data_IF_113463138475
#
_entry.id   IF_113463138475
#
_cell.length_a   1.000
_cell.length_b   1.000
_cell.length_c   1.000
_cell.angle_alpha   90.00
_cell.angle_beta   90.00
_cell.angle_gamma   90.00
#
_symmetry.space_group_name_H-M   'P 1'
#
loop_
_entity.id
_entity.type
_entity.pdbx_description
1 polymer ?
#
# COMPACT_ATOMS: atom_id res chain seq x y z
N UNK A 1 15.82 0.85 14.18
CA UNK A 1 14.82 1.28 13.25
C UNK A 1 14.08 0.32 12.94
N UNK A 2 14.83 -0.87 12.04
CA UNK A 2 14.21 -1.71 11.72
C UNK A 2 12.90 -2.37 12.55
N UNK A 3 12.90 -2.94 13.61
CA UNK A 3 11.69 -3.10 14.49
C UNK A 3 10.36 -2.18 14.61
N UNK A 4 10.79 -1.11 14.62
CA UNK A 4 9.78 0.21 13.94
C UNK A 4 8.96 -0.55 12.97
N UNK A 5 9.54 -0.14 11.85
CA UNK A 5 9.07 -0.53 10.62
C UNK A 5 8.15 -1.50 10.44
N UNK A 6 8.88 -3.05 10.78
CA UNK A 6 8.00 -3.97 11.12
C UNK A 6 6.98 -3.97 12.08
N UNK A 7 7.12 -3.61 13.24
CA UNK A 7 5.67 -3.14 13.88
C UNK A 7 4.78 -2.63 13.47
N UNK A 8 5.10 -1.53 12.69
CA UNK A 8 3.79 -0.84 12.35
C UNK A 8 3.40 -1.14 11.32
N UNK A 9 3.79 -2.26 10.71
CA UNK A 9 3.49 -2.90 9.12
C UNK A 9 2.37 -3.62 9.46
N UNK A 10 2.90 -4.55 10.40
CA UNK A 10 1.32 -5.76 11.50
C UNK A 10 0.78 -4.89 11.92
N UNK A 11 0.83 -4.41 12.26
CA UNK A 11 -0.51 -3.19 12.84
C UNK A 11 -1.29 -2.78 11.67
N UNK A 12 -0.57 -2.11 10.82
CA UNK A 12 -1.55 -1.66 9.41
C UNK A 12 -2.17 -3.05 9.01
N UNK A 13 -1.18 -4.14 8.73
CA UNK A 13 -2.12 -5.07 8.47
C UNK A 13 -3.08 -6.01 9.07
N UNK A 14 -2.92 -5.66 10.41
CA UNK A 14 -4.22 -6.21 10.81
C UNK A 14 -5.19 -5.11 11.00
N UNK A 15 -5.14 -3.68 10.62
CA UNK A 15 -6.01 -2.79 10.42
C UNK A 15 -7.17 -3.23 9.11
N UNK A 16 -6.14 -3.36 8.39
CA UNK A 16 -7.03 -3.79 6.51
C UNK A 16 -7.31 -5.09 6.61
N UNK A 17 -6.97 -6.24 7.51
CA UNK A 17 -7.98 -7.19 7.74
C UNK A 17 -8.98 -7.26 8.13
N UNK A 18 -8.63 -6.22 9.49
CA UNK A 18 -10.67 -6.05 9.77
C UNK A 18 -11.25 -5.20 8.94
N UNK A 19 -10.86 -4.14 8.50
CA UNK A 19 -11.35 -3.75 7.58
C UNK A 19 -12.16 -4.80 5.90
N UNK A 20 -11.45 -5.35 5.80
CA UNK A 20 -11.86 -6.40 4.52
C UNK A 20 -13.07 -7.62 5.03
N UNK A 21 -12.77 -7.96 6.83
CA UNK A 21 -13.89 -8.58 6.83
C UNK A 21 -15.52 -7.94 7.17
N UNK A 22 -15.43 -6.62 7.02
CA UNK A 22 -16.21 -5.74 7.18
C UNK A 22 -16.68 -5.11 6.06
N UNK A 23 -16.02 -5.27 4.92
CA UNK A 23 -16.79 -4.86 3.61
C UNK A 23 -17.98 -4.87 3.41
N UNK A 24 -18.61 -5.44 3.30
CA UNK A 24 -19.90 -5.45 2.91
C UNK A 24 -21.02 -4.92 4.10
N UNK A 25 -20.89 -3.87 4.66
CA UNK A 25 -21.26 -3.37 6.29
C UNK A 25 -21.45 -1.79 5.77
N UNK A 26 -20.67 -1.01 5.17
CA UNK A 26 -20.78 0.23 5.01
C UNK A 26 -19.68 0.42 4.08
N UNK A 27 -20.42 0.76 2.27
CA UNK A 27 -19.21 0.48 1.20
C UNK A 27 -18.37 2.03 1.34
N UNK A 28 -18.82 3.08 1.45
CA UNK A 28 -18.62 4.86 1.93
C UNK A 28 -17.96 4.85 2.69
N UNK A 29 -17.44 4.28 3.98
CA UNK A 29 -16.94 3.86 4.94
C UNK A 29 -15.59 3.25 4.79
N UNK A 30 -15.93 2.51 3.72
CA UNK A 30 -14.82 0.99 3.37
C UNK A 30 -13.78 2.37 2.60
N UNK A 31 -13.78 2.85 1.70
CA UNK A 31 -13.36 3.73 1.08
C UNK A 31 -12.48 4.64 1.86
N UNK A 32 -12.82 5.12 2.62
CA UNK A 32 -12.15 5.92 3.37
C UNK A 32 -11.17 5.69 4.09
N UNK A 33 -11.54 4.65 5.04
CA UNK A 33 -10.55 3.78 5.92
C UNK A 33 -9.24 2.88 5.03
N UNK A 34 -9.76 2.48 4.04
CA UNK A 34 -9.05 1.65 3.23
C UNK A 34 -7.97 2.67 2.83
N UNK A 35 -7.99 3.66 2.11
CA UNK A 35 -7.51 5.13 1.49
C UNK A 35 -6.79 5.59 3.48
N UNK A 36 -7.42 5.93 3.96
CA UNK A 36 -6.57 6.48 5.57
C UNK A 36 -5.18 5.06 5.80
N UNK A 37 -5.50 3.86 5.93
CA UNK A 37 -4.50 2.83 6.28
C UNK A 37 -3.31 2.99 5.09
N UNK A 38 -4.01 3.04 4.00
CA UNK A 38 -2.89 2.66 2.76
C UNK A 38 -1.90 3.67 2.32
N UNK A 39 -2.10 5.16 3.03
CA UNK A 39 -1.77 6.59 3.12
C UNK A 39 -0.52 6.21 4.27
N UNK A 40 -0.94 5.74 5.24
CA UNK A 40 -0.15 5.45 6.47
C UNK A 40 1.30 3.99 6.05
N UNK A 41 0.44 3.43 5.38
CA UNK A 41 1.77 2.40 4.95
C UNK A 41 2.55 3.28 3.74
N UNK A 42 2.14 4.37 2.80
CA UNK A 42 2.81 5.07 1.87
C UNK A 42 3.69 6.09 2.41
N UNK A 43 3.81 6.10 3.73
CA UNK A 43 4.12 7.03 4.60
C UNK A 43 5.47 6.37 5.08
N UNK A 44 4.80 5.09 5.66
CA UNK A 44 5.92 4.53 6.55
C UNK A 44 7.00 4.02 5.26
N UNK A 45 6.65 3.63 3.85
CA UNK A 45 7.79 3.79 3.37
C UNK A 45 9.20 4.86 2.69
N UNK A 46 8.26 5.93 3.04
CA UNK A 46 8.94 6.97 2.42
C UNK A 46 10.07 6.47 4.08
N UNK A 47 9.25 7.14 4.98
CA UNK A 47 10.09 6.95 6.19
C UNK A 47 11.93 6.06 6.54
N UNK A 48 11.19 5.08 5.84
CA UNK A 48 12.08 3.98 5.64
C UNK A 48 13.40 4.13 4.62
N UNK A 49 12.90 5.01 3.59
CA UNK A 49 13.64 5.59 2.46
C UNK A 49 14.76 5.86 2.81
N UNK A 50 13.98 7.41 3.91
CA UNK A 50 14.86 8.33 4.76
C UNK A 50 15.87 7.15 5.51
N UNK A 51 15.56 6.33 6.23
CA UNK A 51 16.39 5.88 7.37
C UNK A 51 17.09 5.07 6.58
N UNK A 52 17.03 4.36 5.31
CA UNK A 52 17.80 3.00 4.48
C UNK A 52 17.97 2.08 4.47
N UNK A 53 16.11 2.00 5.04
CA UNK A 53 15.83 0.34 5.44
C UNK A 53 15.26 0.06 4.16
N UNK A 54 16.26 -0.47 3.43
CA UNK A 54 15.51 -1.06 2.00
C UNK A 54 14.88 -2.63 1.94
N UNK A 55 15.60 -3.39 2.50
CA UNK A 55 14.60 -4.69 2.71
C UNK A 55 13.15 -4.57 3.42
N UNK A 56 12.95 -3.59 4.17
CA UNK A 56 11.41 -3.58 4.25
C UNK A 56 10.65 -2.42 3.37
N UNK A 57 11.46 -1.78 2.80
CA UNK A 57 10.82 -1.16 1.89
C UNK A 57 10.32 -1.78 0.31
N UNK A 58 10.83 -3.03 -0.13
CA UNK A 58 10.65 -3.94 -0.78
C UNK A 58 9.09 -4.64 -0.17
N UNK A 59 9.67 -5.28 1.39
CA UNK A 59 8.44 -5.52 1.54
C UNK A 59 6.86 -4.91 1.57
N UNK A 60 7.39 -3.62 2.11
CA UNK A 60 6.30 -2.50 2.27
C UNK A 60 5.39 -2.61 1.24
N UNK A 61 6.34 -2.45 -0.20
CA UNK A 61 5.62 -2.22 -1.94
C UNK A 61 5.21 -3.48 -1.82
N UNK A 62 6.12 -4.55 -1.52
CA UNK A 62 4.93 -5.43 -1.88
C UNK A 62 3.58 -5.90 -1.33
N UNK A 63 3.54 -5.06 -0.12
CA UNK A 63 2.06 -5.81 0.78
C UNK A 63 1.11 -4.87 0.19
N UNK A 64 1.45 -3.30 -0.13
CA UNK A 64 1.02 -2.55 -0.89
C UNK A 64 -0.11 -2.95 -2.21
N UNK A 65 0.76 -3.81 -2.84
CA UNK A 65 0.41 -4.15 -4.10
C UNK A 65 -0.19 -5.03 -4.38
N UNK A 66 -0.29 -6.35 -3.23
CA UNK A 66 -0.70 -7.78 -3.18
C UNK A 66 -2.56 -7.48 -1.77
N UNK A 67 -2.42 -5.73 -1.63
CA UNK A 67 -3.60 -5.35 -1.04
C UNK A 67 -4.25 -4.49 -2.37
N UNK A 68 -3.90 -4.23 -3.66
CA UNK A 68 -4.82 -3.61 -4.52
C UNK A 68 -5.36 -4.54 -5.09
N UNK A 69 -6.76 -4.72 -5.47
CA UNK A 69 -7.21 -5.93 -5.94
C UNK A 69 -8.12 -5.62 -6.52
N UNK A 70 -9.35 -4.28 -6.34
CA UNK A 70 -10.50 -4.51 -7.64
C UNK A 70 -9.61 -2.69 -8.12
N UNK A 71 -10.76 -2.60 -8.64
CA UNK A 71 -10.89 -0.68 -9.17
C UNK A 71 -10.64 0.10 -8.74
N UNK A 72 -11.50 0.34 -6.83
CA UNK A 72 -11.46 1.29 -6.09
C UNK A 72 -10.23 1.06 -5.39
N UNK A 73 -9.41 -0.18 -5.19
CA UNK A 73 -8.06 0.03 -4.45
C UNK A 73 -7.18 0.86 -5.65
N UNK A 74 -7.21 0.87 -6.87
CA UNK A 74 -6.29 1.20 -7.71
C UNK A 74 -6.81 2.75 -7.86
N UNK A 75 -8.06 3.05 -7.43
CA UNK A 75 -8.53 4.59 -7.13
C UNK A 75 -7.66 4.86 -6.48
N UNK A 76 -8.00 4.76 -4.87
CA UNK A 76 -7.23 4.89 -3.98
C UNK A 76 -5.58 4.69 -3.94
N UNK A 77 -4.74 4.27 -4.67
CA UNK A 77 -3.62 3.49 -4.96
C UNK A 77 -2.78 5.20 -5.89
N UNK A 78 -3.66 5.26 -6.57
CA UNK A 78 -3.41 6.77 -7.83
C UNK A 78 -3.66 8.04 -6.99
N UNK A 79 -4.35 8.13 -5.81
CA UNK A 79 -4.57 9.16 -5.14
C UNK A 79 -3.42 9.70 -4.18
N UNK A 80 -2.74 8.30 -3.78
CA UNK A 80 -1.73 8.23 -2.39
C UNK A 80 -0.22 8.03 -2.70
N UNK A 81 -0.33 7.39 -4.15
CA UNK A 81 1.27 7.21 -5.02
C UNK A 81 2.20 8.39 -4.85
N UNK A 82 1.59 9.58 -4.99
CA UNK A 82 2.33 10.67 -5.31
C UNK A 82 3.88 10.76 -4.72
N UNK A 83 3.73 10.33 -2.97
CA UNK A 83 5.21 10.79 -2.13
C UNK A 83 6.08 9.53 -2.53
N UNK A 84 5.70 8.45 -3.32
CA UNK A 84 6.17 7.21 -3.75
C UNK A 84 7.19 7.86 -4.81
N UNK A 85 6.82 8.40 -5.39
CA UNK A 85 7.47 9.03 -6.78
C UNK A 85 8.24 10.33 -6.42
N UNK A 86 8.04 11.19 -5.54
CA UNK A 86 8.94 12.04 -5.37
C UNK A 86 10.41 11.34 -4.52
N UNK A 87 10.19 10.19 -3.67
CA UNK A 87 10.87 9.70 -3.03
C UNK A 87 11.94 9.20 -4.30
N UNK A 88 11.79 8.84 -5.33
CA UNK A 88 12.67 8.03 -6.65
C UNK A 88 12.45 6.71 -5.79
N UNK A 89 11.00 6.30 -5.14
CA UNK A 89 11.11 4.68 -4.78
C UNK A 89 10.40 3.87 -6.09
N UNK A 90 9.23 4.66 -6.61
CA UNK A 90 8.57 4.08 -7.74
C UNK A 90 8.76 5.17 -8.79
N UNK A 91 8.58 4.98 -10.35
CA UNK A 91 8.56 5.49 -11.80
C UNK A 91 7.83 4.67 -12.17
N UNK A 92 7.00 5.04 -13.46
CA UNK A 92 6.00 4.49 -14.40
C UNK A 92 6.24 3.45 -14.74
N UNK A 93 7.38 2.83 -14.97
CA UNK A 93 7.92 1.58 -15.34
C UNK A 93 7.56 0.58 -13.93
N UNK A 94 8.58 0.89 -12.59
CA UNK A 94 8.20 -0.11 -11.60
C UNK A 94 6.44 0.33 -11.21
N UNK A 95 5.76 0.56 -11.29
CA UNK A 95 4.54 1.13 -11.34
C UNK A 95 4.04 -0.17 -11.65
N UNK A 96 3.86 -0.21 -12.81
CA UNK A 96 3.06 -0.52 -13.73
C UNK A 96 3.58 -2.29 -13.71
N UNK A 97 4.77 -2.60 -13.34
CA UNK A 97 5.79 -4.01 -13.17
C UNK A 97 5.05 -4.34 -11.64
N UNK A 98 4.95 -3.14 -10.49
CA UNK A 98 4.12 -4.17 -9.79
C UNK A 98 2.58 -4.59 -9.73
N UNK A 99 1.89 -3.42 -10.81
CA UNK A 99 0.66 -4.16 -10.51
C UNK A 99 0.33 -5.11 -11.82
N UNK A 100 1.52 -5.39 -12.52
CA UNK A 100 1.22 -7.02 -12.96
C UNK A 100 1.93 -7.97 -12.26
N UNK A 101 2.42 -8.02 -11.45
CA UNK A 101 3.05 -8.87 -10.85
C UNK A 101 3.05 -9.37 -9.46
N UNK A 102 2.62 -8.29 -8.86
CA UNK A 102 1.82 -9.10 -7.35
C UNK A 102 0.63 -8.45 -7.03
N UNK A 103 -0.50 -7.38 -7.94
CA UNK A 103 -1.46 -7.05 -7.38
C UNK A 103 -2.66 -8.20 -8.36
N UNK A 104 -3.57 -8.31 -7.46
CA UNK A 104 -4.44 -8.70 -7.85
C UNK A 104 -5.44 -8.70 -8.90
N UNK A 105 -4.96 -6.97 -9.07
CA UNK A 105 -5.61 -6.18 -10.07
C UNK A 105 -5.40 -6.49 -11.40
N UNK A 106 -4.30 -7.66 -11.48
CA UNK A 106 -3.93 -7.92 -12.76
C UNK A 106 -4.43 -8.37 -13.46
N UNK A 107 -5.58 -9.43 -13.32
CA UNK A 107 -7.03 -10.13 -13.29
C UNK A 107 -7.38 -9.56 -14.07
N UNK A 108 -7.48 -8.13 -14.39
CA UNK A 108 -8.47 -7.09 -14.98
C UNK A 108 -7.67 -5.98 -15.73
N UNK A 109 -6.27 -6.07 -15.66
CA UNK A 109 -5.61 -5.21 -16.91
C UNK A 109 -5.38 -6.03 -18.10
#
# INVERSE_FOLDING_TARGET
MRNYFYFNLDLLSKELDVLYTKEHLDENNYYFKNKEIKTRIVHLIVEAKNSREIEFIDKALLFLFENTGCHEDLKVLNEINKPLFEAKILNDESLDKYLVEYSPLSRWL
#
